data_IF_725707429013
#
_entry.id   IF_725707429013
#
_cell.length_a   1.000
_cell.length_b   1.000
_cell.length_c   1.000
_cell.angle_alpha   90.00
_cell.angle_beta   90.00
_cell.angle_gamma   90.00
#
_symmetry.space_group_name_H-M   'P 1'
#
loop_
_entity.id
_entity.type
_entity.pdbx_description
1 polymer ?
#
# COMPACT_ATOMS: atom_id res chain seq x y z
N UNK A 1 -12.59 0.84 15.44
CA UNK A 1 -11.61 0.56 14.48
C UNK A 1 -10.39 1.01 14.42
N UNK A 2 -9.35 0.74 14.55
CA UNK A 2 -7.71 1.39 15.16
C UNK A 2 -6.86 1.00 13.79
N UNK A 3 -6.09 1.48 13.20
CA UNK A 3 -5.22 1.77 12.60
C UNK A 3 -4.18 1.48 12.93
N UNK A 4 -3.41 0.41 12.30
CA UNK A 4 -1.70 0.26 12.86
C UNK A 4 -0.81 0.02 11.34
N UNK A 5 0.52 0.26 11.98
CA UNK A 5 1.48 0.15 10.88
C UNK A 5 2.34 -1.34 11.50
N UNK A 6 1.75 -2.74 10.81
CA UNK A 6 2.66 -3.50 11.09
C UNK A 6 3.60 -3.76 10.56
N UNK A 7 4.86 -3.91 11.25
CA UNK A 7 6.26 -4.22 10.96
C UNK A 7 5.99 -5.89 10.77
N UNK A 8 7.20 -5.88 9.58
CA UNK A 8 7.78 -7.52 9.13
C UNK A 8 7.95 -8.48 10.45
N UNK A 9 7.49 -9.52 11.09
CA UNK A 9 7.70 -10.35 11.47
C UNK A 9 7.21 -10.24 12.83
N UNK A 10 6.03 -9.48 13.07
CA UNK A 10 5.32 -9.56 13.84
C UNK A 10 3.40 -10.20 13.56
N UNK A 11 3.11 -10.45 14.75
CA UNK A 11 2.01 -11.67 14.31
C UNK A 11 0.70 -10.95 13.61
N UNK A 12 0.93 -9.41 13.83
CA UNK A 12 -0.46 -8.59 12.72
C UNK A 12 0.16 -8.42 11.95
N UNK A 13 1.56 -8.14 10.99
CA UNK A 13 2.18 -8.60 9.96
C UNK A 13 1.33 -9.82 8.91
N UNK A 14 2.10 -10.82 9.69
CA UNK A 14 1.60 -12.20 8.84
C UNK A 14 0.15 -12.36 8.84
N UNK A 15 -1.21 -12.03 9.91
CA UNK A 15 -2.38 -12.01 9.43
C UNK A 15 -2.58 -10.96 8.31
N UNK A 16 -1.86 -9.72 8.21
CA UNK A 16 -2.74 -9.26 6.76
C UNK A 16 -1.93 -9.97 5.23
N UNK A 17 -0.73 -10.40 5.59
CA UNK A 17 -0.22 -11.09 4.34
C UNK A 17 -1.21 -12.36 4.29
N UNK A 18 -1.94 -13.23 5.12
CA UNK A 18 -2.29 -14.09 4.85
C UNK A 18 -3.75 -13.77 4.68
N UNK A 19 -4.61 -12.28 4.82
CA UNK A 19 -5.55 -11.92 4.54
C UNK A 19 -5.15 -11.56 3.25
N UNK A 20 -3.97 -11.27 2.78
CA UNK A 20 -3.80 -10.61 1.33
C UNK A 20 -3.90 -11.94 0.07
N UNK A 21 -2.93 -12.89 0.70
CA UNK A 21 -2.96 -14.00 -0.38
C UNK A 21 -4.04 -14.78 0.08
N UNK A 22 -4.86 -15.19 0.55
CA UNK A 22 -6.42 -15.53 0.79
C UNK A 22 -7.10 -14.63 0.06
N UNK A 23 -7.56 -13.42 -0.44
CA UNK A 23 -7.99 -12.27 -0.61
C UNK A 23 -7.57 -12.94 -2.46
N UNK A 24 -6.33 -12.62 -3.13
CA UNK A 24 -5.83 -12.69 -4.04
C UNK A 24 -6.20 -14.15 -4.70
N UNK A 25 -6.15 -14.85 -3.85
CA UNK A 25 -6.53 -16.43 -4.50
C UNK A 25 -7.66 -16.39 -4.76
N UNK A 26 -9.08 -15.78 -3.63
CA UNK A 26 -10.13 -16.16 -3.53
C UNK A 26 -11.23 -15.30 -5.18
N UNK A 27 -10.06 -13.92 -5.47
CA UNK A 27 -10.53 -13.02 -6.32
C UNK A 27 -10.27 -13.60 -7.52
N UNK A 28 -8.91 -13.96 -7.65
CA UNK A 28 -8.23 -14.34 -9.07
C UNK A 28 -7.59 -15.48 -8.89
N UNK A 29 -7.86 -16.38 -8.19
CA UNK A 29 -7.41 -17.33 -8.25
C UNK A 29 -5.39 -17.45 -8.38
N UNK A 30 -5.05 -16.29 -7.38
CA UNK A 30 -3.89 -16.25 -7.66
C UNK A 30 -3.07 -16.76 -6.38
N UNK A 31 -1.72 -17.56 -6.62
CA UNK A 31 -1.00 -18.08 -5.58
C UNK A 31 0.34 -17.14 -5.37
N UNK A 32 0.14 -16.16 -5.12
CA UNK A 32 0.89 -15.03 -4.57
C UNK A 32 1.76 -15.03 -3.31
N UNK A 33 2.93 -14.02 -3.02
CA UNK A 33 3.55 -13.75 -2.41
C UNK A 33 3.86 -12.63 -1.45
N UNK A 34 2.54 -12.42 -0.78
CA UNK A 34 2.38 -11.23 0.31
C UNK A 34 3.16 -10.86 1.17
N UNK A 35 4.90 -9.99 0.71
CA UNK A 35 6.00 -9.60 1.79
C UNK A 35 6.93 -8.31 1.60
N UNK A 36 5.76 -7.58 1.76
CA UNK A 36 6.08 -6.01 2.03
C UNK A 36 6.70 -5.54 3.11
N UNK A 37 7.76 -4.54 3.31
CA UNK A 37 8.45 -4.45 4.32
C UNK A 37 6.87 -4.12 5.83
N UNK A 38 6.08 -3.43 5.76
CA UNK A 38 5.03 -3.41 6.32
C UNK A 38 3.99 -3.20 5.84
N UNK A 39 2.88 -3.43 6.75
CA UNK A 39 1.26 -3.32 6.26
C UNK A 39 0.97 -1.79 6.85
N UNK A 40 0.24 -1.12 6.37
CA UNK A 40 -0.96 -0.78 6.91
C UNK A 40 -2.22 -1.52 7.29
N UNK A 41 -2.62 -1.92 8.13
CA UNK A 41 -3.90 -2.70 8.89
C UNK A 41 -4.65 -1.75 9.59
N UNK A 42 -6.07 -1.86 8.88
CA UNK A 42 -7.66 -1.25 9.42
C UNK A 42 -7.89 -2.48 10.26
N UNK A 43 -8.01 -2.36 11.76
CA UNK A 43 -8.03 -3.52 12.54
C UNK A 43 -9.76 -3.61 13.67
N UNK A 44 -10.61 -4.70 13.71
CA UNK A 44 -10.83 -5.01 14.50
C UNK A 44 -10.69 -5.45 16.16
N UNK A 45 -11.11 -5.40 16.98
CA UNK A 45 -10.79 -5.94 18.53
C UNK A 45 -11.49 -6.90 18.69
N UNK A 46 -11.11 -8.22 18.11
CA UNK A 46 -11.88 -9.75 18.72
C UNK A 46 -11.63 -10.50 19.56
N UNK A 47 -12.14 -10.32 20.76
CA UNK A 47 -11.76 -11.29 22.11
C UNK A 47 -10.31 -10.99 22.71
N UNK A 48 -10.16 -9.25 22.21
CA UNK A 48 -8.97 -9.03 23.03
C UNK A 48 -7.43 -9.01 21.89
N UNK A 49 -7.61 -9.57 21.10
CA UNK A 49 -6.68 -9.56 20.20
C UNK A 49 -6.96 -8.75 18.56
N UNK A 50 -6.38 -8.15 18.14
CA UNK A 50 -6.32 -7.05 16.80
C UNK A 50 -6.43 -7.70 15.73
N UNK A 51 -7.21 -8.06 14.83
CA UNK A 51 -7.51 -8.95 13.52
C UNK A 51 -7.76 -7.49 12.24
N UNK A 52 -7.05 -8.32 10.98
CA UNK A 52 -7.28 -7.11 10.23
C UNK A 52 -8.54 -7.59 9.61
N UNK A 53 -9.01 -6.42 9.21
CA UNK A 53 -10.38 -6.25 8.62
C UNK A 53 -10.15 -6.02 6.99
N UNK A 54 -8.93 -4.74 7.05
CA UNK A 54 -8.00 -4.43 5.58
C UNK A 54 -6.99 -4.70 6.00
N UNK A 55 -6.02 -4.29 5.14
CA UNK A 55 -5.08 -4.05 4.77
C UNK A 55 -3.95 -3.83 3.67
N UNK A 56 -2.80 -3.07 3.40
CA UNK A 56 -2.23 -2.45 2.48
C UNK A 56 -0.54 -2.67 2.83
N UNK A 57 -0.12 -3.48 1.79
CA UNK A 57 1.48 -3.50 1.79
C UNK A 57 1.88 -2.12 1.47
N UNK A 58 3.32 -1.85 2.31
CA UNK A 58 4.12 -0.95 2.08
C UNK A 58 5.34 -1.83 1.63
N UNK A 59 6.39 -1.14 0.41
CA UNK A 59 7.52 -1.73 0.34
C UNK A 59 8.18 -0.15 0.12
N UNK A 60 9.48 0.15 0.73
CA UNK A 60 10.07 1.11 0.60
C UNK A 60 11.24 1.01 -0.24
N UNK A 61 11.08 2.18 -1.28
CA UNK A 61 12.00 2.31 -2.83
C UNK A 61 13.24 2.56 -2.09
N UNK A 62 13.89 1.64 -2.84
CA UNK A 62 15.31 1.10 -2.28
C UNK A 62 16.73 1.00 -3.77
N UNK A 63 17.98 0.92 -3.19
CA UNK A 63 18.61 0.55 -4.35
C UNK A 63 18.10 -0.31 -5.01
N UNK A 64 17.04 -1.90 -4.43
CA UNK A 64 16.68 -3.37 -5.25
C UNK A 64 15.98 -3.07 -5.66
N UNK A 65 15.39 -1.91 -6.10
CA UNK A 65 13.83 -1.29 -6.78
C UNK A 65 12.60 -1.67 -5.83
N UNK A 66 11.56 -1.61 -6.82
CA UNK A 66 10.17 -1.62 -6.61
C UNK A 66 9.69 -3.19 -7.79
N UNK A 67 8.57 -3.04 -7.32
CA UNK A 67 7.93 -4.39 -8.09
C UNK A 67 7.55 -3.51 -9.08
N UNK A 68 7.25 -2.12 -9.42
CA UNK A 68 6.46 -1.56 -10.08
C UNK A 68 7.75 -0.72 -11.57
N UNK A 69 8.75 -1.02 -11.44
CA UNK A 69 10.29 -0.95 -12.22
C UNK A 69 9.69 -2.16 -13.45
N UNK A 70 9.59 -3.27 -13.18
CA UNK A 70 9.68 -3.94 -14.04
C UNK A 70 8.54 -3.58 -14.84
N UNK A 71 7.23 -3.10 -14.40
CA UNK A 71 6.41 -2.52 -15.81
C UNK A 71 6.91 -2.02 -16.46
N UNK A 72 7.60 -1.07 -15.94
CA UNK A 72 8.08 0.44 -16.28
C UNK A 72 9.09 -0.09 -17.37
N UNK A 73 10.39 -1.22 -17.03
CA UNK A 73 11.36 -1.40 -17.75
C UNK A 73 12.82 -0.45 -17.13
N UNK A 74 12.08 0.25 -16.13
CA UNK A 74 13.59 0.98 -15.77
C UNK A 74 13.11 1.68 -14.36
N UNK A 75 13.93 2.19 -13.12
CA UNK A 75 13.44 2.48 -12.05
C UNK A 75 12.01 3.43 -12.11
N UNK A 76 11.78 3.49 -11.45
CA UNK A 76 10.07 4.68 -11.39
C UNK A 76 10.28 5.55 -10.76
N UNK A 77 11.75 6.18 -9.97
CA UNK A 77 12.28 7.49 -9.68
C UNK A 77 12.81 8.01 -11.03
N UNK A 78 13.36 7.63 -12.02
CA UNK A 78 13.54 7.95 -13.24
C UNK A 78 12.37 8.17 -14.12
N UNK A 79 11.13 7.69 -14.12
CA UNK A 79 10.13 7.35 -14.52
C UNK A 79 9.12 8.77 -13.76
N UNK A 80 9.52 8.90 -12.72
CA UNK A 80 8.56 9.88 -12.01
C UNK A 80 9.31 11.57 -12.28
N UNK A 81 10.67 11.25 -12.46
CA UNK A 81 11.50 12.49 -12.69
C UNK A 81 11.18 13.08 -14.16
N UNK A 82 11.39 12.20 -15.34
CA UNK A 82 10.87 12.79 -16.46
C UNK A 82 9.73 13.23 -16.61
N UNK A 83 8.54 12.36 -16.04
CA UNK A 83 7.07 12.84 -15.92
C UNK A 83 6.76 14.09 -15.36
N UNK A 84 7.63 14.57 -14.04
CA UNK A 84 6.96 15.92 -13.18
C UNK A 84 7.88 16.58 -13.53
N UNK A 85 9.62 16.73 -14.05
CA UNK A 85 10.68 17.49 -14.43
C UNK A 85 11.07 17.70 -12.78
N UNK A 86 10.69 16.93 -12.18
CA UNK A 86 10.99 16.88 -10.74
C UNK A 86 12.37 16.04 -10.11
N UNK A 87 13.45 16.47 -9.74
CA UNK A 87 14.31 15.06 -9.13
C UNK A 87 13.58 14.46 -8.62
N UNK A 88 13.43 12.66 -8.51
CA UNK A 88 12.96 12.06 -7.67
C UNK A 88 14.29 11.12 -7.29
N UNK A 89 14.55 10.94 -5.99
CA UNK A 89 15.05 10.26 -5.10
C UNK A 89 14.26 8.70 -4.57
N UNK A 90 14.90 7.55 -4.66
CA UNK A 90 14.20 5.99 -4.49
C UNK A 90 13.38 6.60 -3.80
N UNK A 91 14.44 6.45 -2.11
CA UNK A 91 13.85 6.72 -1.10
C UNK A 91 12.35 7.81 -0.58
N UNK A 92 12.37 8.61 -1.76
CA UNK A 92 11.14 9.34 -1.86
C UNK A 92 9.73 8.63 -2.28
N UNK A 93 10.18 6.98 -2.76
CA UNK A 93 8.53 6.47 -3.03
C UNK A 93 8.38 5.34 -1.83
N UNK A 94 6.80 4.79 -1.69
CA UNK A 94 6.61 3.84 -1.03
C UNK A 94 5.66 2.79 -2.52
N UNK A 95 5.95 2.18 -2.91
CA UNK A 95 5.33 1.22 -3.78
C UNK A 95 3.17 0.87 -2.25
N UNK A 96 2.81 0.74 -2.89
CA UNK A 96 1.13 0.01 -2.24
C UNK A 96 0.62 -1.60 -2.84
N UNK A 97 0.77 -2.07 -2.19
CA UNK A 97 0.64 -3.57 -2.51
C UNK A 97 1.49 -4.65 -2.08
N UNK A 98 0.44 -5.74 -1.38
CA UNK A 98 -0.94 -5.99 -1.94
C UNK A 98 -1.99 -5.19 -1.25
N UNK A 99 -3.54 -4.30 -1.86
CA UNK A 99 -4.10 -4.15 -1.12
C UNK A 99 -5.34 -5.32 -0.75
N UNK A 100 -6.16 -5.68 0.25
CA UNK A 100 -6.85 -6.55 0.38
C UNK A 100 -8.09 -5.63 1.85
N UNK A 101 -8.95 -6.88 1.60
CA UNK A 101 -10.22 -6.43 2.71
C UNK A 101 -11.11 -7.59 3.04
N UNK A 102 -12.00 -7.77 3.74
CA UNK A 102 -12.61 -8.60 4.05
C UNK A 102 -14.25 -8.70 3.65
N UNK A 103 -14.40 -6.95 4.03
CA UNK A 103 -15.40 -5.94 3.70
C UNK A 103 -15.26 -5.02 2.85
N UNK A 104 -16.04 -4.84 1.75
CA UNK A 104 -16.03 -3.70 0.95
C UNK A 104 -15.71 -2.01 1.31
N UNK A 105 -16.31 -1.89 2.74
CA UNK A 105 -16.87 -0.94 3.63
C UNK A 105 -14.93 -0.37 4.46
N UNK A 106 -14.33 -1.75 5.11
CA UNK A 106 -13.50 -1.56 5.85
C UNK A 106 -12.43 -1.04 4.28
N UNK A 107 -12.21 -1.51 3.31
CA UNK A 107 -11.83 -1.72 2.18
C UNK A 107 -11.37 -0.27 1.95
N UNK A 108 -12.20 0.31 1.32
CA UNK A 108 -12.97 1.95 1.29
C UNK A 108 -12.47 2.97 2.19
N UNK A 109 -12.43 2.76 3.59
CA UNK A 109 -11.49 3.27 4.56
C UNK A 109 -10.19 3.61 4.32
N UNK A 110 -9.99 2.27 4.37
CA UNK A 110 -8.01 1.95 4.40
C UNK A 110 -7.85 2.92 2.83
N UNK A 111 -7.98 2.63 1.90
CA UNK A 111 -8.09 3.77 0.52
C UNK A 111 -7.71 4.68 0.99
N UNK A 112 -8.83 5.79 1.64
CA UNK A 112 -8.63 6.86 1.26
C UNK A 112 -7.61 7.47 2.87
N UNK A 113 -7.45 6.80 3.68
CA UNK A 113 -5.85 6.68 4.39
C UNK A 113 -4.65 6.93 3.91
N UNK A 114 -4.47 5.46 2.88
CA UNK A 114 -3.35 5.23 2.69
C UNK A 114 -2.42 6.64 2.05
N UNK A 115 -2.98 7.45 0.96
CA UNK A 115 -2.10 8.93 0.96
C UNK A 115 -1.59 9.24 2.37
N UNK A 116 -2.58 9.52 3.24
CA UNK A 116 -2.31 10.49 4.07
C UNK A 116 -0.94 9.43 4.83
N UNK A 117 -1.17 8.14 5.17
CA UNK A 117 -0.19 7.26 6.00
C UNK A 117 0.92 6.99 4.80
N UNK A 118 1.31 6.93 3.69
CA UNK A 118 2.33 7.34 3.18
C UNK A 118 3.00 8.33 2.97
N UNK A 119 2.60 9.34 3.29
CA UNK A 119 3.01 10.57 3.05
C UNK A 119 4.23 10.99 4.82
N UNK A 120 3.11 10.79 5.99
CA UNK A 120 3.96 9.96 6.85
C UNK A 120 4.31 9.18 7.16
N UNK A 121 5.16 8.48 5.81
CA UNK A 121 6.21 7.98 6.31
C UNK A 121 7.39 8.39 5.18
N UNK A 122 7.13 9.60 4.56
CA UNK A 122 8.04 10.08 4.34
C UNK A 122 8.05 10.33 2.40
N UNK A 123 6.92 9.44 2.24
CA UNK A 123 6.74 9.82 0.41
C UNK A 123 6.62 10.80 0.00
N UNK A 124 7.23 11.38 -1.06
CA UNK A 124 6.49 11.95 -1.95
C UNK A 124 5.78 11.17 -2.68
N UNK A 125 5.99 10.48 -3.66
CA UNK A 125 5.08 9.64 -4.42
C UNK A 125 4.62 8.06 -4.15
N UNK A 126 3.65 7.75 -3.99
CA UNK A 126 2.59 6.90 -3.59
C UNK A 126 2.85 5.70 -4.91
N UNK A 127 3.80 4.54 -5.11
CA UNK A 127 3.89 3.99 -6.25
C UNK A 127 2.37 2.95 -6.40
N UNK A 128 1.78 2.62 -7.30
CA UNK A 128 1.05 1.41 -7.09
C UNK A 128 0.42 0.95 -8.77
N UNK A 129 0.18 -0.52 -8.15
CA UNK A 129 -0.40 -0.89 -9.21
C UNK A 129 -2.26 -1.43 -9.14
N UNK A 130 -2.68 -0.88 -10.15
CA UNK A 130 -4.25 -0.61 -9.74
C UNK A 130 -5.16 -1.35 -10.65
N UNK A 131 -6.36 -2.18 -10.82
CA UNK A 131 -7.23 -2.30 -11.66
C UNK A 131 -8.09 -1.85 -12.33
N UNK A 132 -9.05 -1.28 -13.40
CA UNK A 132 -9.54 -0.16 -13.75
C UNK A 132 -10.55 -0.29 -12.89
N UNK A 133 -11.12 -1.48 -11.91
CA UNK A 133 -12.09 -0.61 -10.76
C UNK A 133 -11.75 -0.25 -9.31
N UNK A 134 -10.60 -0.45 -9.52
CA UNK A 134 -9.97 0.10 -8.32
C UNK A 134 -9.04 1.49 -8.33
N UNK A 135 -8.94 1.53 -9.89
CA UNK A 135 -8.75 3.19 -10.43
C UNK A 135 -10.00 4.31 -10.47
N UNK A 136 -11.33 3.53 -10.71
CA UNK A 136 -12.20 4.25 -10.60
C UNK A 136 -12.73 4.74 -9.41
N UNK A 137 -12.42 3.52 -8.08
CA UNK A 137 -12.61 4.10 -7.11
C UNK A 137 -11.72 5.05 -5.94
N UNK A 138 -10.41 5.39 -6.38
CA UNK A 138 -9.56 6.52 -6.28
C UNK A 138 -10.34 7.68 -6.49
N UNK A 139 -10.49 7.69 -8.38
CA UNK A 139 -11.24 9.03 -8.71
C UNK A 139 -12.53 8.90 -7.72
N UNK A 140 -13.32 8.94 -7.83
CA UNK A 140 -14.69 8.66 -6.82
C UNK A 140 -14.77 9.64 -5.17
N UNK A 141 -12.76 8.61 -4.63
CA UNK A 141 -12.86 9.64 -3.69
C UNK A 141 -11.81 10.54 -3.26
N UNK A 142 -11.58 10.89 -4.32
CA UNK A 142 -10.89 12.10 -4.91
C UNK A 142 -9.12 12.01 -4.77
N UNK A 143 -9.09 10.85 -4.93
CA UNK A 143 -7.12 10.20 -5.04
C UNK A 143 -6.98 10.43 -6.58
N UNK A 144 -6.13 11.54 -7.09
CA UNK A 144 -5.59 11.43 -8.41
C UNK A 144 -4.49 10.57 -8.77
N UNK A 145 -4.92 9.74 -9.75
CA UNK A 145 -3.96 8.25 -9.99
C UNK A 145 -3.29 8.21 -11.32
N UNK A 146 -1.98 8.52 -12.03
CA UNK A 146 -1.64 8.85 -12.73
C UNK A 146 -0.95 7.80 -13.35
N UNK A 147 -1.01 7.07 -14.79
CA UNK A 147 -0.96 5.82 -15.36
C UNK A 147 0.25 6.42 -15.62
N UNK A 148 1.39 5.43 -16.05
CA UNK A 148 2.32 5.61 -16.37
C UNK A 148 2.79 4.64 -17.48
N UNK A 149 2.18 3.09 -16.98
CA UNK A 149 2.19 2.03 -18.38
C UNK A 149 1.21 0.86 -17.83
N UNK A 150 0.87 -0.12 -18.85
CA UNK A 150 0.29 -1.08 -18.61
C UNK A 150 1.01 -2.24 -17.39
N UNK A 151 0.03 -2.73 -16.72
CA UNK A 151 1.11 -3.71 -16.17
C UNK A 151 0.82 -5.06 -16.70
N UNK A 152 1.90 -6.12 -16.94
CA UNK A 152 1.83 -7.33 -17.81
C UNK A 152 2.44 -8.48 -16.96
N UNK A 153 2.13 -9.47 -17.13
CA UNK A 153 3.09 -10.47 -16.08
C UNK A 153 3.70 -10.38 -16.62
N UNK A 154 4.12 -10.32 -18.37
CA UNK A 154 5.42 -10.86 -18.49
C UNK A 154 6.40 -10.11 -18.73
N UNK A 155 6.37 -9.27 -18.24
CA UNK A 155 7.06 -8.08 -17.38
C UNK A 155 7.42 -8.11 -16.03
N UNK A 156 7.22 -9.13 -15.65
CA UNK A 156 7.40 -9.76 -13.74
C UNK A 156 8.74 -10.24 -14.18
N UNK A 157 9.37 -10.56 -12.81
CA UNK A 157 10.60 -11.72 -12.64
C UNK A 157 10.04 -13.28 -13.16
N UNK A 158 10.91 -13.90 -13.82
CA UNK A 158 10.11 -15.23 -13.99
C UNK A 158 9.78 -16.58 -13.32
N UNK A 159 10.46 -15.85 -11.96
CA UNK A 159 9.58 -16.80 -10.57
C UNK A 159 8.23 -16.38 -10.32
N UNK A 160 7.89 -15.21 -10.83
CA UNK A 160 6.40 -14.24 -10.05
C UNK A 160 5.74 -14.95 -11.09
N UNK A 161 6.27 -15.47 -12.72
CA UNK A 161 4.68 -15.20 -13.59
C UNK A 161 4.02 -16.79 -13.77
N UNK A 162 3.12 -16.87 -14.10
CA UNK A 162 1.66 -17.83 -13.33
C UNK A 162 1.63 -18.11 -12.47
N UNK A 163 1.76 -16.71 -11.36
CA UNK A 163 1.04 -16.82 -9.77
C UNK A 163 -0.17 -16.27 -9.74
N UNK A 164 -0.34 -15.14 -10.76
CA UNK A 164 -1.19 -14.04 -10.67
C UNK A 164 -2.64 -14.12 -10.67
N UNK A 165 -2.63 -15.76 -11.74
CA UNK A 165 -4.22 -16.25 -11.69
C UNK A 165 -5.17 -15.20 -12.73
N UNK A 166 -5.95 -14.58 -12.66
CA UNK A 166 -6.84 -13.98 -13.60
C UNK A 166 -6.80 -12.27 -13.02
N UNK A 167 -5.57 -12.00 -12.13
CA UNK A 167 -5.43 -10.61 -12.09
C UNK A 167 -4.89 -9.55 -13.63
N UNK A 168 -4.20 -10.27 -13.78
CA UNK A 168 -3.99 -9.54 -15.43
C UNK A 168 -4.67 -9.37 -16.24
N UNK A 169 -5.90 -9.78 -16.77
CA UNK A 169 -6.89 -9.68 -17.31
C UNK A 169 -7.80 -8.83 -16.64
N UNK A 170 -7.71 -8.07 -15.94
CA UNK A 170 -8.06 -7.04 -15.46
C UNK A 170 -7.47 -5.90 -15.87
N UNK A 171 -6.52 -5.62 -16.49
CA UNK A 171 -5.33 -4.93 -17.51
C UNK A 171 -5.10 -3.82 -16.74
N UNK A 172 -4.84 -4.43 -15.33
CA UNK A 172 -3.94 -3.32 -14.37
C UNK A 172 -3.00 -2.36 -14.68
N UNK A 173 -2.62 -1.00 -14.13
CA UNK A 173 -2.21 -0.28 -14.65
C UNK A 173 -1.22 0.43 -13.68
N UNK A 174 -0.04 0.19 -13.80
CA UNK A 174 1.53 1.02 -13.25
C UNK A 174 1.38 1.86 -13.19
N UNK A 175 1.35 3.25 -11.82
CA UNK A 175 1.68 4.21 -11.60
C UNK A 175 1.72 5.09 -10.51
N UNK A 176 1.43 6.47 -10.33
CA UNK A 176 1.84 7.09 -9.05
C UNK A 176 0.59 7.60 -8.60
N UNK A 177 0.76 8.14 -7.09
CA UNK A 177 -0.27 9.02 -6.72
C UNK A 177 0.47 10.29 -5.94
N UNK A 178 1.11 12.02 -6.82
CA UNK A 178 1.66 12.32 -6.07
C UNK A 178 0.93 13.38 -4.92
N UNK A 179 2.11 12.85 -3.76
CA UNK A 179 2.15 13.09 -2.25
C UNK A 179 2.63 14.77 -1.99
N UNK A 180 3.40 15.25 -3.26
CA UNK A 180 3.91 16.73 -2.47
C UNK A 180 2.97 18.00 -2.08
N UNK A 181 1.76 17.49 -2.77
CA UNK A 181 0.82 18.82 -2.00
C UNK A 181 0.06 18.01 -1.07
N UNK A 182 0.48 17.08 -0.58
CA UNK A 182 -0.51 16.38 0.23
C UNK A 182 -0.97 17.32 1.47
N UNK A 183 0.09 17.85 2.19
CA UNK A 183 -0.30 18.44 3.57
C UNK A 183 -1.27 19.79 2.60
N UNK A 184 -1.18 20.72 2.00
CA UNK A 184 -1.90 21.64 1.24
C UNK A 184 -3.47 21.44 1.55
N UNK A 185 -3.38 20.05 1.07
CA UNK A 185 -4.86 19.93 0.51
C UNK A 185 -5.16 19.53 2.16
N UNK A 186 -4.74 18.70 2.89
CA UNK A 186 -5.37 18.57 4.34
C UNK A 186 -5.49 19.98 5.17
N UNK A 187 -4.96 20.98 4.42
CA UNK A 187 -5.24 22.01 5.08
C UNK A 187 -6.27 23.12 4.84
N UNK A 188 -6.49 22.48 3.46
CA UNK A 188 -8.18 23.14 3.27
C UNK A 188 -9.34 23.07 3.59
N UNK A 189 -9.00 21.39 3.66
CA UNK A 189 -10.21 20.65 4.19
C UNK A 189 -10.68 20.43 5.48
N UNK A 190 -11.02 21.90 6.42
CA UNK A 190 -10.85 22.22 7.37
C UNK A 190 -12.34 21.09 8.38
N UNK A 191 -11.78 21.02 9.76
CA UNK A 191 -12.05 20.99 10.63
C UNK A 191 -13.32 19.42 10.93
N UNK A 192 -13.75 18.72 9.62
CA UNK A 192 -14.78 17.97 9.87
C UNK A 192 -14.43 16.58 9.55
N UNK A 193 -13.08 16.75 9.48
CA UNK A 193 -12.41 15.15 8.68
C UNK A 193 -12.25 14.06 9.96
N UNK A 194 -12.00 12.55 10.07
CA UNK A 194 -11.81 11.98 10.72
C UNK A 194 -10.70 12.33 11.33
N UNK A 195 -10.55 12.24 12.95
CA UNK A 195 -9.28 12.58 13.39
C UNK A 195 -8.16 11.16 13.37
N UNK A 196 -7.25 10.96 12.70
CA UNK A 196 -6.20 10.36 12.72
C UNK A 196 -5.24 10.33 14.14
N UNK A 197 -5.48 9.28 14.52
CA UNK A 197 -4.39 8.83 15.45
C UNK A 197 -2.94 8.19 15.04
N UNK A 198 -2.47 8.52 14.55
CA UNK A 198 -1.49 7.35 14.17
C UNK A 198 -0.49 6.62 15.82
N UNK A 199 -0.78 5.55 16.26
CA UNK A 199 -0.23 4.86 17.02
C UNK A 199 1.14 4.10 16.55
N UNK A 200 2.09 4.13 16.98
CA UNK A 200 3.40 3.68 16.71
C UNK A 200 3.46 2.39 17.39
N UNK A 201 3.60 0.89 17.53
CA UNK A 201 3.11 -0.17 18.27
C UNK A 201 4.70 -0.24 18.42
N UNK A 202 4.57 -0.54 20.03
CA UNK A 202 5.69 -0.82 20.55
C UNK A 202 6.27 -1.63 19.97
N UNK A 203 7.47 -2.63 19.68
CA UNK A 203 8.02 -3.88 19.73
C UNK A 203 7.79 -4.52 20.84
N UNK A 204 7.79 -5.82 21.37
CA UNK A 204 7.79 -6.22 22.52
C UNK A 204 8.59 -6.09 23.62
N UNK A 205 10.02 -6.46 22.83
CA UNK A 205 11.00 -5.53 24.02
C UNK A 205 10.78 -4.54 24.64
N UNK A 206 10.36 -3.57 23.59
CA UNK A 206 9.83 -2.04 24.70
C UNK A 206 8.87 -2.26 25.64
N UNK A 207 8.05 -2.83 25.21
CA UNK A 207 6.85 -3.35 26.69
C UNK A 207 7.61 -4.28 27.59
N UNK A 208 8.58 -5.04 27.52
CA UNK A 208 9.33 -5.80 28.43
C UNK A 208 10.34 -4.55 29.07
N UNK A 209 10.93 -3.35 29.06
CA UNK A 209 11.85 -2.51 29.64
C UNK A 209 10.80 -1.66 30.50
N UNK A 210 9.23 -1.31 29.65
CA UNK A 210 8.57 -0.49 30.62
C UNK A 210 7.96 -0.84 32.09
N UNK A 211 7.87 -2.55 31.99
CA UNK A 211 7.01 -3.46 33.08
C UNK A 211 8.12 -3.28 34.39
N UNK A 212 9.82 -3.07 33.99
CA UNK A 212 10.58 -3.22 35.06
C UNK A 212 11.37 -1.90 35.71
N UNK A 213 9.78 -1.14 35.48
CA UNK A 213 10.14 0.33 36.65
C UNK A 213 9.43 0.25 38.04
#
# INVERSE_FOLDING_TARGET
>A
MQINIARRDTALWSACSDLAQERYRRDYGADITAAPDSFIALCAVENGVEVPTACAGMTFGSAHGLLVDSYLGRPAAEAIAERTATHCEPSSLIEIGPLASREAGAGLALIRMVPALTWCNGAEFLMCTVTRALARTLARVGIEFTALAPAREESLPAEQQGRWGSYYATEPLAGYVDLRHFAAQLSVRGDSGPHLAVTWGRTAAESALAGAR
#
